data_IF_682710148624
#
_entry.id   IF_682710148624
#
_cell.length_a   1.000
_cell.length_b   1.000
_cell.length_c   1.000
_cell.angle_alpha   90.00
_cell.angle_beta   90.00
_cell.angle_gamma   90.00
#
_symmetry.space_group_name_H-M   'P 1'
#
loop_
_entity.id
_entity.type
_entity.pdbx_description
1 polymer ?
#
# COMPACT_ATOMS: atom_id res chain seq x y z
N UNK A 1 -6.49 50.16 -27.40
CA UNK A 1 -5.76 48.74 -26.56
C UNK A 1 -4.18 48.82 -26.37
N UNK A 2 -3.99 49.14 -25.03
CA UNK A 2 -2.78 49.08 -24.37
C UNK A 2 -2.73 49.18 -22.87
N UNK A 3 -2.35 47.79 -22.36
CA UNK A 3 -1.90 48.01 -21.37
C UNK A 3 -1.81 48.42 -19.95
N UNK A 4 -2.71 47.79 -19.07
CA UNK A 4 -2.72 48.26 -17.72
C UNK A 4 -1.57 47.01 -17.00
N UNK A 5 -0.61 47.96 -16.68
CA UNK A 5 0.51 47.37 -15.30
C UNK A 5 -0.11 48.24 -13.81
N UNK A 6 -0.81 47.47 -12.92
CA UNK A 6 -0.54 48.34 -11.81
C UNK A 6 0.14 47.39 -10.98
N UNK A 7 0.91 48.40 -10.68
CA UNK A 7 2.16 48.09 -9.62
C UNK A 7 1.95 49.38 -8.46
N UNK A 8 1.59 49.00 -7.61
CA UNK A 8 1.49 50.01 -6.61
C UNK A 8 2.84 50.08 -5.07
N UNK A 9 3.65 50.94 -5.71
CA UNK A 9 4.44 51.75 -4.84
C UNK A 9 5.26 50.86 -3.39
N UNK A 10 6.43 50.60 -3.51
CA UNK A 10 7.56 50.67 -2.69
C UNK A 10 8.24 52.01 -1.97
N UNK A 11 7.80 52.42 -1.07
CA UNK A 11 8.74 53.07 0.29
C UNK A 11 8.29 53.15 1.16
N UNK A 12 8.92 53.23 2.56
CA UNK A 12 10.22 53.26 3.42
C UNK A 12 9.88 53.48 4.77
N UNK A 13 10.68 52.67 5.44
CA UNK A 13 11.50 53.02 6.37
C UNK A 13 11.89 51.63 7.12
N UNK A 14 13.22 51.40 7.78
CA UNK A 14 14.17 52.58 8.23
C UNK A 14 15.03 50.94 8.52
N UNK A 15 16.88 52.00 7.99
CA UNK A 15 17.89 51.43 8.55
C UNK A 15 17.55 51.25 10.37
N UNK A 16 18.03 50.17 10.83
CA UNK A 16 19.11 49.84 11.45
C UNK A 16 20.26 48.66 11.49
N UNK A 17 21.75 49.13 11.39
CA UNK A 17 22.45 48.34 11.57
C UNK A 17 22.88 47.88 12.97
N UNK A 18 22.94 46.90 13.21
CA UNK A 18 23.99 46.89 14.82
C UNK A 18 24.41 45.15 15.16
N UNK A 19 25.27 44.82 15.14
CA UNK A 19 26.08 44.08 15.98
C UNK A 19 25.91 42.58 16.23
N UNK A 20 26.71 41.51 15.56
CA UNK A 20 26.75 40.40 15.77
C UNK A 20 27.52 40.20 17.10
N UNK A 21 26.76 39.49 17.98
CA UNK A 21 27.55 39.44 19.69
C UNK A 21 27.26 37.45 19.33
N UNK A 22 28.50 36.98 19.52
CA UNK A 22 28.58 36.02 19.66
C UNK A 22 28.28 35.42 21.14
N UNK A 23 27.60 34.36 21.75
CA UNK A 23 27.62 33.48 22.87
C UNK A 23 26.52 34.33 23.81
N UNK A 24 25.50 33.75 24.40
CA UNK A 24 25.27 32.47 25.20
C UNK A 24 24.33 31.73 25.00
N UNK A 25 24.66 30.88 25.42
CA UNK A 25 24.29 29.29 25.02
C UNK A 25 22.86 29.48 26.22
N UNK A 26 21.76 29.07 25.78
CA UNK A 26 21.03 28.70 26.88
C UNK A 26 20.89 27.72 28.39
N UNK A 27 21.51 28.83 29.07
CA UNK A 27 21.39 27.97 30.96
C UNK A 27 20.14 27.34 30.97
N UNK A 28 19.79 26.46 30.97
CA UNK A 28 19.04 25.40 31.56
C UNK A 28 20.06 24.78 32.66
N UNK A 29 19.41 24.70 33.92
CA UNK A 29 20.63 24.23 35.04
C UNK A 29 20.24 23.02 34.61
N UNK A 30 21.59 22.10 34.85
CA UNK A 30 21.60 20.38 34.58
C UNK A 30 20.89 19.79 36.18
N UNK A 31 19.99 18.79 36.16
CA UNK A 31 19.52 17.97 37.14
C UNK A 31 20.83 17.42 37.84
N UNK A 32 20.88 17.95 38.58
CA UNK A 32 21.56 16.88 39.54
C UNK A 32 20.25 15.40 39.99
N UNK A 33 21.23 14.78 38.89
CA UNK A 33 21.09 13.08 39.67
C UNK A 33 22.28 12.57 39.72
N UNK A 34 22.83 11.49 40.44
CA UNK A 34 23.95 11.47 40.58
C UNK A 34 24.29 9.76 39.65
N UNK A 35 24.99 9.60 38.65
CA UNK A 35 25.69 8.46 38.23
C UNK A 35 26.11 7.28 39.04
N UNK A 36 25.38 6.36 38.49
CA UNK A 36 25.88 5.02 38.89
C UNK A 36 26.61 4.50 37.31
N UNK A 37 27.23 4.13 37.26
CA UNK A 37 28.04 3.76 36.06
C UNK A 37 27.54 2.19 35.92
N UNK A 38 27.83 2.06 34.21
CA UNK A 38 28.15 0.96 34.02
C UNK A 38 27.51 0.57 32.59
N UNK A 39 28.61 0.51 31.30
CA UNK A 39 28.19 -0.16 30.32
C UNK A 39 27.38 0.13 29.22
N UNK A 40 28.38 1.04 28.09
CA UNK A 40 28.59 0.92 26.79
C UNK A 40 26.96 0.12 25.69
N UNK A 41 27.06 1.09 24.44
CA UNK A 41 26.15 0.98 23.04
C UNK A 41 25.08 1.88 22.93
N UNK A 42 24.94 2.30 22.00
CA UNK A 42 24.18 2.41 21.12
C UNK A 42 22.93 2.98 21.27
N UNK A 43 23.17 4.06 20.49
CA UNK A 43 21.45 4.81 20.54
C UNK A 43 20.65 4.02 20.18
N UNK A 44 19.61 3.89 20.11
CA UNK A 44 18.43 2.80 19.89
C UNK A 44 18.19 3.60 18.77
N UNK A 45 18.10 3.39 17.33
CA UNK A 45 17.28 3.32 16.13
C UNK A 45 15.84 3.07 16.45
N UNK A 46 15.36 4.37 16.52
CA UNK A 46 13.83 3.96 16.69
C UNK A 46 13.25 3.17 15.64
N UNK A 47 12.99 1.63 16.16
CA UNK A 47 12.45 0.57 15.31
C UNK A 47 11.06 1.64 15.04
N UNK A 48 10.73 1.56 13.80
CA UNK A 48 9.25 1.52 12.96
C UNK A 48 9.61 0.39 13.26
N UNK A 49 9.01 0.06 14.46
CA UNK A 49 7.84 -1.88 14.77
C UNK A 49 7.48 -1.91 13.32
N UNK A 50 7.92 -2.70 12.62
CA UNK A 50 7.45 -4.09 11.26
C UNK A 50 6.34 -4.62 11.81
N UNK A 51 5.01 -3.79 12.16
CA UNK A 51 4.05 -4.50 12.62
C UNK A 51 3.02 -3.78 11.30
N UNK A 52 3.14 -4.23 10.16
CA UNK A 52 2.47 -4.41 8.90
C UNK A 52 1.39 -5.89 9.34
N UNK A 53 0.45 -5.15 10.55
CA UNK A 53 -0.47 -6.37 10.58
C UNK A 53 -1.62 -6.17 9.36
N UNK A 54 -1.29 -6.66 8.13
CA UNK A 54 -2.63 -6.37 7.02
C UNK A 54 -2.73 -8.30 7.40
N UNK A 55 -3.78 -8.59 7.95
CA UNK A 55 -3.82 -10.29 8.20
C UNK A 55 -4.20 -10.46 6.45
N UNK A 56 -3.05 -11.08 6.21
CA UNK A 56 -2.88 -11.78 4.88
C UNK A 56 -3.21 -13.57 5.48
N UNK A 57 -4.08 -14.08 6.02
CA UNK A 57 -3.71 -14.99 7.39
C UNK A 57 -4.55 -16.39 7.14
N UNK A 58 -4.68 -16.50 5.72
CA UNK A 58 -5.57 -18.11 5.31
C UNK A 58 -5.09 -18.38 4.42
N UNK A 59 -3.89 -17.92 4.07
CA UNK A 59 -3.14 -18.58 2.61
C UNK A 59 -1.82 -18.60 2.85
N UNK A 60 -1.24 -20.19 2.73
CA UNK A 60 0.14 -20.79 2.71
C UNK A 60 0.91 -20.07 2.05
N UNK A 61 2.29 -19.48 2.51
CA UNK A 61 3.24 -19.10 2.03
C UNK A 61 3.75 -19.91 0.86
N UNK A 62 3.80 -20.45 -0.54
CA UNK A 62 4.55 -21.24 -1.26
C UNK A 62 6.10 -21.28 -1.40
N UNK A 63 6.25 -20.14 -0.91
CA UNK A 63 8.26 -19.66 -1.02
C UNK A 63 8.85 -21.15 -0.68
N UNK A 64 8.74 -21.95 0.17
CA UNK A 64 9.42 -23.09 -0.07
C UNK A 64 9.27 -24.24 -1.35
N UNK A 65 8.31 -23.94 -1.60
CA UNK A 65 7.91 -24.92 -2.72
C UNK A 65 8.16 -24.38 -4.44
N UNK A 66 8.90 -23.02 -4.64
CA UNK A 66 9.98 -22.76 -5.46
C UNK A 66 11.29 -23.04 -5.82
N UNK A 67 11.67 -22.92 -7.15
CA UNK A 67 13.01 -23.35 -7.20
C UNK A 67 13.78 -22.73 -6.60
N UNK A 68 15.19 -23.20 -6.48
CA UNK A 68 16.17 -21.34 -5.92
C UNK A 68 16.34 -20.62 -6.79
N UNK A 69 16.14 -20.68 -7.92
CA UNK A 69 15.95 -18.67 -8.85
C UNK A 69 14.57 -18.37 -8.69
N UNK A 70 13.65 -18.82 -8.29
CA UNK A 70 12.46 -18.65 -8.17
C UNK A 70 12.50 -17.69 -6.93
N UNK A 71 12.92 -18.52 -5.58
CA UNK A 71 13.13 -17.97 -4.78
C UNK A 71 14.43 -16.62 -4.66
N UNK A 72 15.56 -16.48 -5.23
CA UNK A 72 16.33 -15.79 -5.09
C UNK A 72 15.79 -14.29 -6.01
N UNK A 73 14.81 -15.04 -6.78
CA UNK A 73 13.52 -13.58 -7.14
C UNK A 73 12.50 -13.00 -6.65
N UNK A 74 12.20 -13.79 -5.94
CA UNK A 74 10.67 -13.58 -4.40
C UNK A 74 12.14 -12.28 -3.57
N UNK A 75 12.92 -13.24 -3.46
CA UNK A 75 13.90 -12.11 -2.46
C UNK A 75 14.18 -11.01 -2.82
N UNK A 76 14.23 -10.74 -4.38
CA UNK A 76 14.85 -9.29 -5.09
C UNK A 76 13.84 -8.51 -5.07
N UNK A 77 12.36 -8.72 -5.52
CA UNK A 77 11.05 -8.56 -5.43
C UNK A 77 10.64 -7.73 -3.69
N UNK A 78 11.20 -8.88 -3.24
CA UNK A 78 10.28 -8.43 -1.60
C UNK A 78 11.64 -7.50 -0.79
N UNK A 79 12.89 -7.24 -1.31
CA UNK A 79 13.56 -6.04 -1.05
C UNK A 79 13.15 -4.86 -1.71
N UNK A 80 12.03 -4.54 -2.66
CA UNK A 80 11.51 -3.41 -2.75
C UNK A 80 10.20 -3.18 -2.07
N UNK A 81 10.27 -3.58 -1.25
CA UNK A 81 8.91 -3.95 0.00
C UNK A 81 7.76 -4.63 -0.55
N UNK A 82 7.69 -5.09 -1.20
CA UNK A 82 6.67 -5.89 -1.40
C UNK A 82 6.54 -7.47 -0.74
N UNK A 83 4.71 -7.57 0.10
CA UNK A 83 5.20 -8.45 1.27
C UNK A 83 5.49 -10.29 0.38
N UNK A 84 6.72 -10.96 1.13
CA UNK A 84 7.03 -12.26 0.34
C UNK A 84 5.59 -13.05 0.55
N UNK A 85 5.33 -13.29 1.54
CA UNK A 85 4.13 -14.38 0.70
C UNK A 85 2.99 -13.90 -0.86
N UNK A 86 2.97 -12.66 -0.75
CA UNK A 86 2.34 -12.13 -1.75
C UNK A 86 3.02 -12.32 -3.27
N UNK A 87 4.34 -12.09 -3.16
CA UNK A 87 5.15 -12.05 -4.32
C UNK A 87 5.30 -13.60 -4.28
N UNK A 88 5.70 -14.48 -3.44
CA UNK A 88 5.86 -16.22 -3.88
C UNK A 88 4.63 -16.13 -4.56
N UNK A 89 3.28 -16.02 -4.26
CA UNK A 89 1.77 -16.90 -4.77
C UNK A 89 1.56 -16.01 -6.17
N UNK A 90 2.66 -15.01 -6.58
CA UNK A 90 2.44 -14.24 -7.38
C UNK A 90 3.42 -14.71 -8.47
N UNK A 91 4.30 -15.17 -8.02
CA UNK A 91 6.09 -16.24 -9.01
C UNK A 91 4.91 -17.12 -8.97
N UNK A 92 4.36 -17.96 -7.93
CA UNK A 92 3.95 -19.46 -8.40
C UNK A 92 3.14 -19.14 -9.66
N UNK A 93 2.08 -18.02 -9.69
CA UNK A 93 1.24 -17.88 -11.06
C UNK A 93 1.88 -17.36 -11.96
N UNK A 94 2.25 -16.29 -12.57
CA UNK A 94 3.07 -15.51 -13.55
C UNK A 94 4.73 -16.08 -13.53
N UNK A 95 5.10 -16.50 -13.16
CA UNK A 95 6.60 -17.06 -12.99
C UNK A 95 7.52 -16.09 -12.84
N UNK A 96 9.06 -16.32 -13.18
CA UNK A 96 9.99 -15.30 -12.65
C UNK A 96 10.10 -14.33 -13.60
N UNK A 97 8.64 -13.49 -14.39
CA UNK A 97 9.12 -12.46 -15.21
C UNK A 97 8.63 -11.32 -14.22
N UNK A 98 9.39 -10.58 -13.78
CA UNK A 98 9.81 -9.48 -13.50
C UNK A 98 8.61 -8.29 -13.52
N UNK A 99 8.38 -7.77 -14.95
CA UNK A 99 7.86 -6.91 -15.55
C UNK A 99 5.90 -7.50 -14.90
N UNK A 100 6.09 -8.78 -14.78
CA UNK A 100 4.07 -9.14 -14.94
C UNK A 100 3.96 -9.17 -13.34
N UNK A 101 4.99 -9.79 -12.58
CA UNK A 101 5.16 -9.88 -11.36
C UNK A 101 4.47 -8.65 -10.51
N UNK A 102 5.64 -7.56 -10.98
CA UNK A 102 5.34 -6.33 -10.34
C UNK A 102 4.12 -5.75 -10.77
N UNK A 103 3.56 -5.67 -11.97
CA UNK A 103 2.48 -4.92 -12.75
C UNK A 103 0.88 -5.57 -11.69
N UNK A 104 1.06 -6.66 -11.33
CA UNK A 104 0.05 -8.20 -10.75
C UNK A 104 0.18 -7.18 -8.99
N UNK A 105 1.37 -6.77 -8.74
CA UNK A 105 1.33 -7.10 -7.09
C UNK A 105 0.96 -5.12 -6.95
N UNK A 106 1.41 -4.27 -8.22
CA UNK A 106 0.39 -2.76 -8.10
C UNK A 106 -0.86 -2.74 -8.04
N UNK A 107 -1.28 -3.82 -8.65
CA UNK A 107 -2.78 -3.79 -9.17
C UNK A 107 -3.54 -4.34 -7.96
N UNK A 108 -3.20 -5.25 -6.93
CA UNK A 108 -3.34 -5.74 -5.68
C UNK A 108 -3.18 -4.61 -4.90
N UNK A 109 -2.33 -3.84 -4.93
CA UNK A 109 -2.33 -2.27 -3.74
C UNK A 109 -2.85 -1.26 -3.96
N UNK A 110 -3.52 -1.42 -5.29
CA UNK A 110 -4.70 -0.35 -6.17
C UNK A 110 -5.58 -0.67 -5.12
N UNK A 111 -5.74 -2.07 -5.95
CA UNK A 111 -7.41 -2.35 -5.55
C UNK A 111 -7.66 -2.23 -3.48
N UNK A 112 -6.31 -2.70 -3.38
CA UNK A 112 -6.50 -2.71 -1.42
C UNK A 112 -6.57 -1.08 -1.00
N UNK A 113 -5.92 -0.18 -2.26
CA UNK A 113 -5.99 1.05 -1.60
C UNK A 113 -7.42 1.93 -2.19
N UNK A 114 -8.35 0.80 -2.55
CA UNK A 114 -9.59 0.93 -3.17
C UNK A 114 -10.55 0.65 -1.91
N UNK A 115 -10.02 0.10 -0.75
CA UNK A 115 -10.29 -0.34 0.48
C UNK A 115 -11.05 -1.74 0.44
N UNK A 116 -10.32 -2.32 -0.87
CA UNK A 116 -10.61 -4.26 -0.91
C UNK A 116 -9.54 -5.17 -0.01
N UNK A 117 -10.01 -6.31 0.34
CA UNK A 117 -9.28 -6.96 1.38
C UNK A 117 -8.24 -7.57 -0.07
N UNK A 118 -6.75 -7.91 -0.15
CA UNK A 118 -5.82 -8.09 -0.33
C UNK A 118 -6.28 -9.91 -0.90
N UNK A 119 -6.33 -10.49 -0.40
CA UNK A 119 -6.67 -12.03 -0.67
C UNK A 119 -7.80 -11.97 -1.86
N UNK A 120 -8.93 -11.30 -1.33
CA UNK A 120 -10.06 -10.78 -2.38
C UNK A 120 -9.50 -10.16 -3.69
N UNK A 121 -8.78 -9.09 -3.48
CA UNK A 121 -8.07 -8.58 -4.66
C UNK A 121 -7.43 -8.83 -5.66
N UNK A 122 -6.22 -10.39 -5.19
CA UNK A 122 -5.62 -11.09 -5.25
C UNK A 122 -6.40 -12.29 -6.22
N UNK A 123 -7.34 -12.50 -5.59
CA UNK A 123 -8.62 -13.53 -5.98
C UNK A 123 -8.90 -13.33 -7.71
N UNK A 124 -9.39 -12.16 -6.91
CA UNK A 124 -10.39 -11.06 -8.20
C UNK A 124 -9.96 -10.91 -9.70
N UNK A 125 -8.68 -10.56 -9.46
CA UNK A 125 -7.89 -10.55 -10.32
C UNK A 125 -7.18 -12.02 -11.61
N UNK A 126 -6.95 -12.74 -10.78
CA UNK A 126 -6.98 -14.25 -11.10
C UNK A 126 -8.19 -14.99 -11.75
N UNK A 127 -9.69 -14.28 -11.51
CA UNK A 127 -9.97 -14.41 -12.21
C UNK A 127 -10.59 -13.77 -13.26
N UNK A 128 -10.45 -12.89 -13.81
CA UNK A 128 -10.79 -11.72 -14.86
C UNK A 128 -9.36 -11.68 -15.63
N UNK A 129 -8.22 -12.83 -16.04
CA UNK A 129 -7.09 -12.78 -16.26
C UNK A 129 -6.46 -11.42 -16.17
N UNK A 130 -6.29 -11.14 -14.99
CA UNK A 130 -5.49 -9.86 -14.57
C UNK A 130 -5.60 -8.39 -15.62
N UNK A 131 -7.11 -8.10 -15.73
CA UNK A 131 -7.69 -7.54 -16.25
C UNK A 131 -8.28 -6.51 -14.54
N UNK A 132 -7.45 -5.23 -14.68
CA UNK A 132 -7.91 -4.37 -12.93
C UNK A 132 -9.07 -3.31 -13.20
N UNK A 133 -9.19 -3.04 -14.03
CA UNK A 133 -10.87 -2.72 -14.34
C UNK A 133 -11.91 -3.40 -14.03
N UNK A 134 -11.82 -4.70 -14.69
CA UNK A 134 -12.69 -5.74 -14.82
C UNK A 134 -12.99 -6.11 -13.27
N UNK A 135 -11.69 -6.81 -12.80
CA UNK A 135 -11.82 -7.33 -11.64
C UNK A 135 -12.38 -6.39 -10.35
N UNK A 136 -12.04 -4.73 -10.70
CA UNK A 136 -12.59 -3.67 -9.61
C UNK A 136 -14.01 -3.95 -9.59
N UNK A 137 -14.53 -3.93 -10.99
CA UNK A 137 -16.00 -3.72 -11.23
C UNK A 137 -16.81 -4.97 -10.25
N UNK A 138 -15.57 -6.42 -10.45
CA UNK A 138 -16.07 -7.37 -10.13
C UNK A 138 -16.31 -7.48 -8.26
N UNK A 139 -15.45 -6.91 -7.85
CA UNK A 139 -15.55 -6.73 -6.39
C UNK A 139 -16.69 -5.78 -6.06
N UNK A 140 -16.46 -4.27 -6.92
CA UNK A 140 -17.78 -3.17 -6.48
C UNK A 140 -19.81 -4.24 -6.71
N UNK A 141 -19.51 -5.33 -7.51
CA UNK A 141 -20.34 -5.95 -7.78
C UNK A 141 -20.93 -6.58 -6.49
N UNK A 142 -19.72 -7.64 -6.18
CA UNK A 142 -19.92 -8.73 -5.51
C UNK A 142 -20.58 -7.62 -3.54
N UNK A 143 -19.74 -6.63 -3.71
CA UNK A 143 -20.21 -5.74 -2.20
C UNK A 143 -21.48 -5.16 -2.31
N UNK A 144 -21.78 -4.82 -3.86
CA UNK A 144 -23.23 -4.10 -3.88
C UNK A 144 -24.26 -5.40 -3.87
N UNK A 145 -23.85 -6.83 -3.91
CA UNK A 145 -25.24 -7.87 -3.82
C UNK A 145 -25.07 -7.93 -2.50
N UNK A 146 -24.30 -8.29 -1.28
CA UNK A 146 -24.15 -8.39 -0.27
C UNK A 146 -24.46 -7.98 0.58
N UNK A 147 -24.81 -6.01 0.14
CA UNK A 147 -25.58 -5.25 0.77
C UNK A 147 -27.12 -5.35 0.86
N UNK A 148 -27.45 -6.06 -0.65
CA UNK A 148 -28.94 -6.39 -1.01
C UNK A 148 -28.90 -8.08 -0.31
N UNK A 149 -28.14 -8.09 0.15
CA UNK A 149 -28.38 -9.99 1.30
C UNK A 149 -28.54 -10.86 0.58
N UNK A 150 -27.98 -10.88 -0.82
CA UNK A 150 -27.31 -12.13 -1.29
C UNK A 150 -26.20 -13.08 -0.88
N UNK A 151 -26.40 -14.24 -0.77
CA UNK A 151 -24.89 -14.97 -0.50
C UNK A 151 -23.43 -14.98 -0.83
N UNK A 152 -22.24 -14.39 -0.33
CA UNK A 152 -21.12 -13.97 -1.34
C UNK A 152 -20.77 -15.40 -2.32
N UNK A 153 -20.80 -16.12 -1.63
CA UNK A 153 -20.42 -17.80 -2.80
C UNK A 153 -21.43 -17.58 -4.25
N UNK A 154 -22.61 -17.43 -3.50
CA UNK A 154 -23.50 -17.79 -4.96
C UNK A 154 -22.94 -16.40 -5.75
N UNK A 155 -23.24 -15.29 -5.23
CA UNK A 155 -22.87 -13.91 -6.15
C UNK A 155 -21.78 -14.09 -6.68
N UNK A 156 -21.11 -14.62 -6.33
CA UNK A 156 -19.16 -14.56 -7.17
C UNK A 156 -19.32 -15.55 -8.37
N UNK A 157 -19.97 -16.67 -7.83
CA UNK A 157 -20.13 -17.35 -8.97
C UNK A 157 -21.25 -17.01 -9.96
N UNK A 158 -22.08 -16.53 -9.71
CA UNK A 158 -23.16 -16.02 -10.55
C UNK A 158 -22.75 -14.66 -11.58
N UNK A 159 -21.44 -14.06 -11.03
CA UNK A 159 -20.46 -12.73 -11.96
C UNK A 159 -19.86 -13.50 -12.30
N UNK A 160 -19.03 -14.52 -12.54
CA UNK A 160 -18.32 -14.80 -12.98
C UNK A 160 -18.58 -15.99 -14.44
N UNK A 161 -20.31 -16.20 -14.23
CA UNK A 161 -21.21 -17.16 -15.32
C UNK A 161 -21.37 -15.64 -16.27
N UNK A 162 -21.73 -14.27 -15.48
CA UNK A 162 -22.15 -13.92 -16.40
C UNK A 162 -21.26 -12.68 -17.01
N UNK A 163 -20.29 -12.36 -16.70
CA UNK A 163 -18.95 -11.90 -17.02
C UNK A 163 -19.42 -10.39 -16.80
N UNK A 164 -19.75 -9.95 -15.23
CA UNK A 164 -19.96 -8.68 -14.64
C UNK A 164 -20.87 -8.20 -15.06
N UNK A 165 -22.23 -8.86 -15.56
CA UNK A 165 -23.60 -8.25 -16.05
C UNK A 165 -24.29 -8.11 -14.55
N UNK A 166 -24.70 -7.16 -14.03
CA UNK A 166 -25.40 -6.47 -13.19
C UNK A 166 -27.10 -7.79 -13.44
N UNK A 167 -27.41 -7.59 -14.49
CA UNK A 167 -28.98 -8.01 -14.79
C UNK A 167 -28.92 -9.18 -15.06
N UNK A 168 -28.13 -10.14 -15.58
CA UNK A 168 -27.98 -11.31 -15.66
C UNK A 168 -27.75 -12.05 -14.11
N UNK A 169 -26.66 -11.50 -13.47
CA UNK A 169 -26.12 -12.20 -12.36
C UNK A 169 -27.51 -12.14 -11.25
N UNK A 170 -28.53 -10.66 -11.28
CA UNK A 170 -29.63 -10.76 -10.80
C UNK A 170 -30.57 -11.72 -10.81
N UNK A 171 -30.92 -11.31 -12.39
CA UNK A 171 -31.82 -12.83 -12.72
C UNK A 171 -31.30 -14.14 -12.54
N UNK A 172 -30.06 -14.69 -12.38
CA UNK A 172 -29.53 -15.89 -12.33
C UNK A 172 -29.57 -16.39 -10.52
N UNK A 173 -29.87 -15.62 -9.92
CA UNK A 173 -29.82 -15.63 -8.18
C UNK A 173 -31.53 -15.35 -7.71
N UNK A 174 -32.31 -15.23 -8.46
CA UNK A 174 -33.83 -15.10 -8.37
C UNK A 174 -34.50 -16.44 -8.61
N UNK A 175 -33.61 -17.30 -9.80
CA UNK A 175 -34.32 -18.23 -10.21
C UNK A 175 -33.76 -19.57 -9.54
#
# INVERSE_FOLDING_TARGET
LRVSKSYSDISSLGKTADVYDERERSRTPPSTFSYSVNSEETMPCQDISSNGDCCDSDLPDPYHELDNSAQEFVDSITEMGFARPQVSRAVKHLGTDEKKVVEHLCQIQALEESGYEGLEAEAALHLHDYNSDEAKQFLDLVSQFQDLGFEKKAVKKALVQNKNDWNKTIDALLT
#
